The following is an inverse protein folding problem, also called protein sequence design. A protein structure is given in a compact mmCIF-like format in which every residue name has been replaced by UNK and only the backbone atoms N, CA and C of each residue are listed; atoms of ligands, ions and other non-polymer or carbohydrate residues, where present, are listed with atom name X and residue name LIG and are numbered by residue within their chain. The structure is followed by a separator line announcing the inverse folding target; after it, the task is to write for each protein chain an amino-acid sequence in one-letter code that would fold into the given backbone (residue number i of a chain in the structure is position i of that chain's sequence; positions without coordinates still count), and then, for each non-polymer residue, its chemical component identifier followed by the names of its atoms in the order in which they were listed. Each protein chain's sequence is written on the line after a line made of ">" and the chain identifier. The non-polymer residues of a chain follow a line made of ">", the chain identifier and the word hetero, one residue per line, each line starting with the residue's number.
data_IF_291397064968
#
_entry.id   IF_291397064968
#
_cell.length_a   1.000
_cell.length_b   1.000
_cell.length_c   1.000
_cell.angle_alpha   90.00
_cell.angle_beta   90.00
_cell.angle_gamma   90.00
#
_symmetry.space_group_name_H-M   'P 1'
#
loop_
_entity.id
_entity.type
_entity.pdbx_description
1 polymer ?
#
# COMPACT_ATOMS: atom_id res chain seq x y z
N UNK A 1 24.09 -16.32 -54.32
CA UNK A 1 24.42 -14.69 -54.85
C UNK A 1 24.05 -13.64 -54.10
N UNK A 2 24.50 -12.32 -53.73
CA UNK A 2 26.02 -12.09 -53.99
C UNK A 2 26.94 -11.91 -52.67
N UNK A 3 28.09 -12.24 -52.12
CA UNK A 3 28.68 -11.93 -51.47
C UNK A 3 29.16 -10.08 -51.57
N UNK A 4 29.35 -9.84 -50.44
CA UNK A 4 30.31 -8.56 -49.88
C UNK A 4 30.71 -8.51 -48.89
N UNK A 5 32.11 -8.36 -48.27
CA UNK A 5 32.67 -8.27 -46.67
C UNK A 5 33.57 -6.96 -47.11
N UNK A 6 34.53 -6.66 -45.78
CA UNK A 6 34.08 -5.65 -45.15
C UNK A 6 35.66 -4.77 -45.69
N UNK A 7 35.41 -3.28 -45.35
CA UNK A 7 36.94 -2.28 -45.42
C UNK A 7 37.01 -2.07 -44.15
N UNK A 8 38.31 -1.86 -43.61
CA UNK A 8 39.64 -1.74 -42.95
C UNK A 8 39.88 -0.24 -42.52
N UNK A 9 40.49 0.04 -41.68
CA UNK A 9 41.77 1.20 -41.04
C UNK A 9 41.98 2.02 -40.17
N UNK A 10 42.62 1.54 -38.67
CA UNK A 10 44.01 1.90 -38.80
C UNK A 10 44.45 3.24 -38.29
N UNK A 11 44.83 3.38 -37.24
CA UNK A 11 45.62 4.65 -36.19
C UNK A 11 45.17 4.78 -34.83
N UNK A 12 46.17 4.47 -34.13
CA UNK A 12 47.85 4.16 -33.94
C UNK A 12 48.28 5.70 -33.13
N UNK A 13 49.43 5.86 -32.33
CA UNK A 13 49.94 6.03 -31.48
C UNK A 13 49.60 6.74 -29.92
N UNK A 14 49.93 5.81 -29.39
CA UNK A 14 51.10 6.38 -28.21
C UNK A 14 51.46 8.07 -28.22
N UNK A 15 52.01 8.97 -27.21
CA UNK A 15 52.22 8.40 -25.84
C UNK A 15 51.86 9.80 -25.36
N UNK A 16 52.06 10.27 -23.93
CA UNK A 16 53.85 10.27 -22.87
C UNK A 16 53.22 10.87 -21.95
N UNK A 17 54.09 10.56 -21.02
CA UNK A 17 53.82 10.66 -19.44
C UNK A 17 54.13 12.21 -18.59
N UNK A 18 53.38 11.98 -17.25
CA UNK A 18 54.13 12.38 -16.46
C UNK A 18 54.63 14.57 -15.89
N UNK A 19 54.75 15.10 -14.77
CA UNK A 19 54.54 14.71 -13.12
C UNK A 19 53.87 14.88 -12.33
N UNK A 20 53.74 14.42 -11.03
CA UNK A 20 53.62 14.97 -9.75
C UNK A 20 53.52 16.94 -9.46
N UNK A 21 52.56 17.02 -8.39
CA UNK A 21 52.90 18.07 -7.43
C UNK A 21 52.00 17.45 -6.48
N UNK A 22 52.80 17.08 -5.00
CA UNK A 22 52.75 16.99 -3.54
C UNK A 22 52.02 17.73 -2.68
N UNK A 23 50.99 18.19 -2.59
CA UNK A 23 50.50 18.47 -1.13
C UNK A 23 50.42 18.12 -0.04
N UNK A 24 51.29 17.77 0.63
CA UNK A 24 51.17 16.99 2.33
C UNK A 24 50.96 18.54 2.89
N UNK A 25 50.03 18.30 3.95
CA UNK A 25 50.19 18.89 4.94
C UNK A 25 49.35 17.91 6.16
N UNK A 26 50.39 18.16 7.42
CA UNK A 26 50.16 16.83 8.25
C UNK A 26 48.79 17.59 9.05
N UNK A 27 49.09 15.86 10.27
CA UNK A 27 48.31 15.83 11.45
C UNK A 27 48.02 17.05 12.91
N UNK A 28 46.56 16.52 13.26
CA UNK A 28 47.14 16.97 14.55
C UNK A 28 45.61 16.35 15.05
N UNK A 29 45.71 15.01 15.42
CA UNK A 29 44.48 14.82 16.61
C UNK A 29 45.12 15.25 18.05
N UNK A 30 44.20 16.10 18.53
CA UNK A 30 43.75 16.27 20.48
C UNK A 30 42.74 16.09 20.99
N UNK A 31 43.04 14.80 21.41
CA UNK A 31 41.72 13.66 22.56
C UNK A 31 42.53 15.09 23.60
N UNK A 32 41.60 15.35 24.38
CA UNK A 32 41.75 15.66 25.48
C UNK A 32 40.41 15.37 26.55
N UNK A 33 40.75 13.94 27.33
CA UNK A 33 39.48 13.63 28.16
C UNK A 33 40.23 13.96 29.49
N UNK A 34 39.25 14.37 29.99
CA UNK A 34 39.47 14.43 31.88
C UNK A 34 38.16 14.53 32.24
N UNK A 35 37.65 13.83 33.21
CA UNK A 35 36.73 13.32 33.79
C UNK A 35 36.45 13.62 35.09
N UNK A 36 35.75 14.14 35.75
CA UNK A 36 35.28 14.20 37.66
C UNK A 36 35.69 15.48 38.57
N UNK A 37 34.44 15.56 38.77
CA UNK A 37 33.89 15.65 40.14
C UNK A 37 32.30 16.39 40.18
N UNK A 38 31.20 15.65 40.24
CA UNK A 38 30.49 14.96 41.15
C UNK A 38 30.16 15.84 42.96
N UNK A 39 28.76 16.80 42.59
CA UNK A 39 28.05 16.96 43.02
C UNK A 39 26.40 16.41 42.71
N UNK A 40 25.24 16.24 43.55
CA UNK A 40 24.29 15.22 43.37
C UNK A 40 23.32 16.10 42.84
N UNK A 41 22.34 15.21 42.02
CA UNK A 41 21.40 14.25 42.47
C UNK A 41 21.66 13.17 41.78
N UNK A 42 21.28 12.02 43.08
CA UNK A 42 21.28 10.66 42.16
C UNK A 42 19.60 10.54 41.91
N UNK A 43 19.04 11.12 40.98
CA UNK A 43 17.63 10.70 40.55
C UNK A 43 17.87 9.31 40.26
N UNK A 44 17.67 8.17 40.72
CA UNK A 44 17.34 6.65 40.43
C UNK A 44 16.91 6.65 39.04
N UNK A 45 16.80 5.73 37.71
CA UNK A 45 16.02 5.81 36.95
C UNK A 45 14.86 5.69 37.04
N UNK A 46 13.98 6.69 37.08
CA UNK A 46 12.61 6.29 37.60
C UNK A 46 11.77 5.51 36.01
N UNK A 47 11.75 4.35 36.28
CA UNK A 47 11.39 3.41 35.18
C UNK A 47 11.11 4.33 34.47
N UNK A 48 11.32 4.83 33.21
CA UNK A 48 10.95 5.33 31.62
C UNK A 48 9.85 3.82 31.46
N UNK A 49 8.53 3.45 32.27
CA UNK A 49 7.77 3.65 31.21
C UNK A 49 7.72 4.87 30.63
N UNK A 50 8.48 4.87 29.62
CA UNK A 50 7.80 5.10 28.37
C UNK A 50 6.58 4.57 27.39
N UNK A 51 5.25 5.02 28.12
CA UNK A 51 4.01 4.58 27.38
C UNK A 51 4.46 5.02 26.14
N UNK A 52 4.97 4.12 25.53
CA UNK A 52 4.90 3.82 23.88
C UNK A 52 4.15 5.19 23.49
N UNK A 53 4.91 6.18 22.96
CA UNK A 53 4.44 7.33 22.24
C UNK A 53 4.00 7.06 20.84
N UNK A 54 2.49 6.68 21.00
CA UNK A 54 2.20 5.77 19.85
C UNK A 54 2.04 4.58 19.52
N UNK A 55 1.99 3.05 20.61
CA UNK A 55 1.21 2.15 19.85
C UNK A 55 0.77 2.36 19.05
N UNK A 56 0.98 1.19 17.59
CA UNK A 56 -0.38 1.46 16.71
C UNK A 56 -1.57 1.32 16.93
N UNK A 57 -3.03 0.57 16.56
CA UNK A 57 -4.25 0.58 16.49
C UNK A 57 -3.69 -1.02 17.26
N UNK A 58 -4.93 -1.16 18.44
CA UNK A 58 -4.29 -2.67 18.28
C UNK A 58 -5.54 -3.51 17.84
N UNK A 59 -5.29 -4.68 17.81
CA UNK A 59 -6.69 -5.83 17.57
C UNK A 59 -7.20 -6.12 19.04
N UNK A 60 -8.50 -6.47 18.93
CA UNK A 60 -9.22 -6.87 19.79
C UNK A 60 -9.20 -8.91 19.68
N UNK A 61 -9.99 -9.10 20.34
CA UNK A 61 -10.39 -10.52 20.31
C UNK A 61 -11.52 -11.62 18.84
N UNK A 62 -11.72 -10.76 18.78
CA UNK A 62 -13.00 -10.60 17.30
C UNK A 62 -12.16 -9.81 15.70
N UNK A 63 -10.49 -9.48 16.05
CA UNK A 63 -10.01 -8.76 15.21
C UNK A 63 -9.86 -10.30 13.61
N UNK A 64 -10.12 -10.77 12.52
CA UNK A 64 -9.68 -11.38 12.05
C UNK A 64 -7.96 -11.09 11.05
N UNK A 65 -7.92 -10.07 11.26
CA UNK A 65 -6.51 -9.74 10.91
C UNK A 65 -6.44 -7.83 11.09
N UNK A 66 -4.80 -7.45 10.87
CA UNK A 66 -5.09 -5.90 11.32
C UNK A 66 -3.50 -5.40 10.64
N UNK A 67 -3.14 -5.28 9.60
CA UNK A 67 -2.30 -4.76 8.65
C UNK A 67 -2.15 -2.59 8.66
N UNK A 68 -1.21 -2.21 9.60
CA UNK A 68 -1.08 -1.19 9.86
C UNK A 68 0.00 -0.57 8.65
N UNK A 69 0.70 -1.62 7.79
CA UNK A 69 1.16 -0.77 6.95
C UNK A 69 2.45 0.30 6.69
N UNK A 70 3.17 -0.05 7.91
CA UNK A 70 3.80 1.09 9.01
C UNK A 70 5.48 0.27 8.53
N UNK A 71 5.33 -0.52 7.57
CA UNK A 71 7.00 -1.02 7.61
C UNK A 71 7.85 0.24 6.49
N UNK A 72 9.10 0.33 6.72
CA UNK A 72 9.58 1.27 6.47
C UNK A 72 10.27 0.89 4.39
N UNK A 73 9.94 -0.17 4.23
CA UNK A 73 10.56 -0.61 3.13
C UNK A 73 10.64 -2.31 2.75
N UNK A 74 10.37 -2.56 1.40
CA UNK A 74 10.32 -3.70 0.87
C UNK A 74 8.82 -4.46 0.61
N UNK A 75 8.90 -6.15 0.59
CA UNK A 75 7.62 -6.30 0.14
C UNK A 75 6.47 -6.66 1.42
N UNK A 76 6.91 -6.91 1.88
CA UNK A 76 6.14 -7.39 3.59
C UNK A 76 4.97 -6.78 4.04
N UNK A 77 3.88 -7.09 4.31
CA UNK A 77 2.89 -6.64 4.81
C UNK A 77 2.39 -6.86 6.31
N UNK A 78 2.99 -6.71 7.42
CA UNK A 78 2.67 -7.71 8.65
C UNK A 78 1.18 -7.00 9.15
N UNK A 79 1.20 -8.72 9.15
CA UNK A 79 -0.41 -8.77 10.13
C UNK A 79 -0.21 -8.50 12.03
N UNK A 80 -0.53 -7.42 12.35
CA UNK A 80 -0.45 -7.09 13.89
C UNK A 80 -1.60 -7.72 14.63
N UNK A 81 -2.33 -8.45 13.62
CA UNK A 81 -3.33 -9.10 14.52
C UNK A 81 -2.80 -10.18 15.13
N UNK A 82 -3.96 -11.31 15.51
CA UNK A 82 -3.66 -12.79 16.72
C UNK A 82 -3.44 -14.00 15.47
N UNK A 83 -3.55 -13.41 14.15
CA UNK A 83 -3.28 -14.30 13.26
C UNK A 83 -2.06 -14.32 12.64
N UNK A 84 -1.40 -13.60 12.67
CA UNK A 84 -0.23 -13.24 11.84
C UNK A 84 -0.53 -13.33 10.23
N UNK A 85 -1.53 -13.17 9.67
CA UNK A 85 -1.72 -13.30 8.22
C UNK A 85 -1.09 -12.16 7.62
N UNK A 86 0.58 -12.59 7.52
CA UNK A 86 1.37 -11.70 6.57
C UNK A 86 1.16 -11.36 4.64
N UNK A 87 0.57 -10.25 4.37
CA UNK A 87 0.55 -10.03 3.30
C UNK A 87 1.91 -9.65 2.58
N UNK A 88 1.72 -9.86 0.66
CA UNK A 88 2.92 -9.68 0.11
C UNK A 88 2.43 -8.31 -0.90
N UNK A 89 3.28 -6.90 -0.42
CA UNK A 89 2.88 -5.86 -1.47
C UNK A 89 3.44 -6.09 -2.85
N UNK A 90 3.07 -5.99 -3.85
CA UNK A 90 3.45 -6.04 -5.22
C UNK A 90 4.33 -5.19 -5.69
N UNK A 91 5.40 -5.53 -6.82
CA UNK A 91 6.88 -4.80 -6.60
C UNK A 91 6.54 -3.04 -6.98
N UNK A 92 5.35 -2.71 -7.15
CA UNK A 92 5.13 -1.11 -7.60
C UNK A 92 4.23 -0.34 -6.35
N UNK A 93 4.13 -1.24 -5.42
CA UNK A 93 3.52 -0.42 -4.06
C UNK A 93 5.06 -0.20 -3.42
N UNK A 94 4.46 0.91 -2.74
CA UNK A 94 5.38 2.03 -2.38
C UNK A 94 5.11 2.19 -0.53
N UNK A 95 5.91 2.23 0.09
CA UNK A 95 6.05 2.78 1.22
C UNK A 95 5.35 4.34 1.35
N UNK A 96 4.64 4.91 1.98
CA UNK A 96 4.56 6.17 2.24
C UNK A 96 4.23 6.78 3.63
N UNK A 97 3.87 8.34 3.83
CA UNK A 97 3.69 8.89 5.55
C UNK A 97 1.97 8.04 5.50
N UNK A 98 1.63 7.92 6.71
CA UNK A 98 -0.17 6.88 6.80
C UNK A 98 -0.47 7.92 7.82
N UNK A 99 -1.64 7.91 7.94
CA UNK A 99 -2.69 8.18 8.83
C UNK A 99 -2.10 8.36 10.03
N UNK A 100 -1.42 7.20 10.80
CA UNK A 100 -0.91 6.71 12.08
C UNK A 100 0.59 5.78 11.30
N UNK A 101 1.56 6.78 11.83
CA UNK A 101 3.02 6.31 11.03
C UNK A 101 2.84 6.12 9.88
N UNK A 102 3.33 4.83 9.46
CA UNK A 102 3.20 4.89 7.43
C UNK A 102 2.48 4.25 7.06
N UNK A 103 2.19 3.84 5.53
CA UNK A 103 1.23 3.22 4.71
C UNK A 103 2.07 2.74 3.47
N UNK A 104 0.92 2.18 2.57
CA UNK A 104 1.04 1.83 1.52
C UNK A 104 0.45 2.86 0.60
N UNK A 105 1.17 3.27 -0.36
CA UNK A 105 0.94 3.82 -1.83
C UNK A 105 0.84 3.46 -3.15
N UNK A 106 -0.51 3.00 -3.28
CA UNK A 106 -0.44 2.64 -4.65
C UNK A 106 -1.05 3.43 -5.57
N UNK A 107 -0.63 3.12 -6.59
CA UNK A 107 -0.02 3.30 -8.15
C UNK A 107 -1.35 3.10 -9.14
N UNK A 108 -0.79 3.57 -10.10
CA UNK A 108 -1.97 3.64 -11.54
C UNK A 108 -1.53 1.37 -12.40
N UNK A 109 -0.59 1.20 -11.95
CA UNK A 109 0.38 0.42 -12.24
C UNK A 109 -0.66 -1.34 -11.45
N UNK A 110 -0.56 -2.52 -12.55
CA UNK A 110 -1.27 -3.30 -11.95
C UNK A 110 -0.56 -4.18 -11.01
N UNK A 111 0.36 -3.85 -10.69
CA UNK A 111 1.61 -4.52 -9.86
C UNK A 111 1.59 -3.38 -8.58
N UNK A 112 0.36 -2.89 -8.74
CA UNK A 112 0.45 -1.75 -7.10
C UNK A 112 -0.70 -2.51 -6.91
N UNK A 113 -0.69 -3.45 -5.82
CA UNK A 113 -1.60 -3.91 -4.53
C UNK A 113 -1.15 -4.87 -3.44
N UNK A 114 -1.56 -5.69 -2.60
CA UNK A 114 -1.38 -6.20 -1.97
C UNK A 114 -2.38 -7.51 -1.70
N UNK A 115 -1.64 -8.61 -2.35
CA UNK A 115 -2.17 -9.94 -1.76
C UNK A 115 -1.71 -10.56 -0.43
N UNK A 116 -2.81 -11.05 -0.05
CA UNK A 116 -3.10 -12.00 1.65
C UNK A 116 -2.93 -13.37 1.08
N UNK A 117 -2.06 -14.45 1.62
CA UNK A 117 -2.78 -15.53 1.38
C UNK A 117 -4.25 -15.92 1.66
N UNK A 118 -4.69 -16.98 1.19
CA UNK A 118 -5.86 -17.26 1.59
C UNK A 118 -5.81 -18.12 3.15
N UNK A 119 -6.76 -17.56 3.70
CA UNK A 119 -7.09 -18.56 5.38
C UNK A 119 -8.46 -18.24 5.67
N UNK A 120 -8.87 -19.63 6.19
CA UNK A 120 -9.62 -19.88 6.59
C UNK A 120 -10.66 -18.80 7.53
N UNK A 121 -9.72 -17.93 8.23
CA UNK A 121 -9.97 -16.65 9.01
C UNK A 121 -10.55 -15.74 8.77
N UNK A 122 -10.18 -15.56 7.12
CA UNK A 122 -10.79 -14.25 6.62
C UNK A 122 -11.30 -14.40 5.53
N UNK A 123 -12.81 -15.89 5.92
CA UNK A 123 -14.09 -15.98 4.98
C UNK A 123 -14.94 -15.32 6.03
N UNK A 124 -16.06 -14.78 5.23
CA UNK A 124 -16.86 -13.65 6.15
C UNK A 124 -17.69 -14.81 6.35
N UNK A 125 -18.12 -15.07 7.53
CA UNK A 125 -19.16 -16.25 8.24
C UNK A 125 -20.37 -15.38 7.93
N UNK A 126 -21.48 -15.14 8.96
CA UNK A 126 -23.13 -14.61 8.74
C UNK A 126 -22.32 -12.92 9.08
N UNK A 127 -21.29 -12.45 9.43
CA UNK A 127 -20.96 -10.79 9.55
C UNK A 127 -19.79 -10.66 9.64
N UNK A 128 -19.52 -9.74 8.99
CA UNK A 128 -18.14 -9.11 8.67
C UNK A 128 -17.99 -7.67 9.31
N UNK A 129 -17.00 -7.10 9.74
CA UNK A 129 -15.92 -5.65 9.51
C UNK A 129 -15.28 -5.16 9.04
N UNK A 130 -15.29 -4.64 7.55
CA UNK A 130 -13.99 -4.08 6.97
C UNK A 130 -13.79 -2.30 7.60
N UNK A 131 -13.01 -1.98 7.98
CA UNK A 131 -12.65 -0.62 8.15
C UNK A 131 -10.55 -0.34 7.74
N UNK A 132 -10.77 1.23 7.24
CA UNK A 132 -9.55 0.77 6.75
C UNK A 132 -9.24 2.88 7.10
N UNK A 133 -8.08 3.17 7.00
CA UNK A 133 -7.54 4.44 7.04
C UNK A 133 -7.57 4.75 5.22
N UNK A 134 -7.64 5.13 4.54
CA UNK A 134 -7.80 5.21 3.23
C UNK A 134 -7.26 6.86 2.95
N UNK A 135 -6.18 7.19 1.71
CA UNK A 135 -5.85 8.81 1.31
C UNK A 135 -6.26 8.75 -0.19
N UNK A 136 -7.14 9.06 -0.76
CA UNK A 136 -7.20 9.10 -2.26
C UNK A 136 -7.18 10.50 -2.90
N UNK A 137 -5.67 9.84 -4.04
CA UNK A 137 -5.19 11.27 -4.55
C UNK A 137 -6.29 11.54 -5.86
N UNK A 138 -6.95 10.74 -6.45
CA UNK A 138 -7.66 10.50 -7.15
C UNK A 138 -8.71 9.72 -7.65
N UNK A 139 -10.05 9.70 -8.22
CA UNK A 139 -10.74 8.43 -8.53
C UNK A 139 -9.80 7.29 -9.23
N UNK A 140 -9.85 6.17 -9.22
CA UNK A 140 -9.77 5.52 -10.05
C UNK A 140 -10.52 5.76 -11.63
N UNK A 141 -9.46 5.14 -12.64
CA UNK A 141 -10.03 5.27 -13.96
C UNK A 141 -11.18 4.77 -14.35
N UNK A 142 -11.07 3.49 -13.54
CA UNK A 142 -12.27 2.34 -14.25
C UNK A 142 -12.91 2.40 -13.33
N UNK A 143 -13.69 0.99 -13.59
CA UNK A 143 -15.54 0.97 -12.47
C UNK A 143 -15.39 1.44 -11.13
N UNK A 144 -14.54 0.73 -10.14
CA UNK A 144 -13.79 1.66 -9.35
C UNK A 144 -12.62 0.76 -9.00
N UNK A 145 -12.21 1.07 -7.54
CA UNK A 145 -11.11 0.73 -7.10
C UNK A 145 -10.97 -0.22 -5.91
N UNK A 146 -10.59 -1.12 -5.62
CA UNK A 146 -10.60 -2.17 -4.21
C UNK A 146 -10.14 -1.66 -3.53
N UNK A 147 -10.24 -1.33 -1.99
CA UNK A 147 -9.54 -0.86 -1.03
C UNK A 147 -9.06 -2.54 -0.42
N UNK A 148 -10.10 -3.71 -0.46
CA UNK A 148 -10.07 -4.89 0.39
C UNK A 148 -11.38 -5.73 -0.28
N UNK A 149 -10.49 -7.15 -0.99
CA UNK A 149 -11.88 -7.42 -1.55
C UNK A 149 -11.26 -9.57 -1.29
N UNK A 150 -12.23 -10.50 -1.24
CA UNK A 150 -12.31 -11.84 -1.98
C UNK A 150 -13.46 -12.03 -2.69
N UNK A 151 -13.09 -11.62 -4.04
CA UNK A 151 -13.87 -11.53 -5.43
C UNK A 151 -13.08 -12.99 -5.94
N UNK A 152 -14.94 -13.50 -6.35
CA UNK A 152 -14.95 -14.59 -7.28
C UNK A 152 -16.18 -14.26 -8.12
N UNK A 153 -15.74 -14.28 -9.29
CA UNK A 153 -17.01 -14.26 -10.58
C UNK A 153 -18.01 -15.86 -10.17
N UNK A 154 -17.38 -16.98 -9.72
CA UNK A 154 -18.34 -17.83 -9.43
C UNK A 154 -19.79 -17.62 -8.52
N UNK A 155 -20.54 -18.01 -8.99
CA UNK A 155 -22.12 -17.69 -8.39
C UNK A 155 -22.10 -18.53 -7.22
N UNK A 156 -21.83 -19.84 -6.45
CA UNK A 156 -21.70 -20.79 -5.84
C UNK A 156 -20.76 -20.21 -4.72
N UNK A 157 -19.69 -19.64 -4.48
CA UNK A 157 -18.73 -19.34 -3.89
C UNK A 157 -19.45 -17.81 -3.25
N UNK A 158 -19.09 -17.80 -1.66
CA UNK A 158 -19.27 -16.03 -1.22
C UNK A 158 -18.23 -15.31 -1.76
N UNK A 159 -18.44 -14.10 -1.69
CA UNK A 159 -17.31 -13.13 -2.06
C UNK A 159 -17.96 -11.64 -1.71
N UNK A 160 -16.65 -10.96 -1.57
CA UNK A 160 -17.18 -9.60 -1.14
C UNK A 160 -15.89 -8.43 -2.00
N UNK A 161 -16.53 -7.49 -1.63
CA UNK A 161 -15.76 -6.28 -2.23
C UNK A 161 -16.21 -4.76 -1.84
N UNK A 162 -14.97 -4.42 -0.89
CA UNK A 162 -15.13 -3.04 -0.58
C UNK A 162 -14.16 -1.71 -1.92
N UNK A 163 -14.96 -0.99 -2.15
CA UNK A 163 -14.17 -0.56 -3.41
C UNK A 163 -14.81 0.79 -3.28
N UNK A 164 -13.56 1.55 -3.74
CA UNK A 164 -14.47 3.61 -4.06
C UNK A 164 -14.56 3.41 -5.90
N UNK A 165 -15.65 3.66 -6.00
CA UNK A 165 -16.29 4.33 -7.44
C UNK A 165 -15.49 4.76 -7.97
N UNK A 166 -14.77 4.69 -9.15
CA UNK A 166 -13.86 5.46 -10.40
C UNK A 166 -14.36 6.24 -11.34
N UNK A 167 -14.24 6.34 -12.44
CA UNK A 167 -14.69 7.48 -13.26
C UNK A 167 -15.59 6.80 -14.34
N UNK A 168 -15.47 5.63 -13.98
CA UNK A 168 -15.76 4.89 -15.87
C UNK A 168 -15.59 5.62 -16.79
N UNK A 169 -14.14 6.04 -16.64
CA UNK A 169 -13.56 6.81 -18.04
C UNK A 169 -13.79 5.79 -19.56
N UNK A 170 -14.77 6.37 -20.01
CA UNK A 170 -14.82 6.09 -21.38
C UNK A 170 -13.56 6.64 -22.39
N UNK A 171 -12.77 6.39 -23.75
CA UNK A 171 -12.46 6.67 -24.62
C UNK A 171 -12.74 8.19 -24.97
N UNK A 172 -12.68 9.12 -25.20
CA UNK A 172 -10.73 9.31 -25.40
C UNK A 172 -10.20 10.15 -24.45
N UNK A 173 -10.86 10.26 -23.57
CA UNK A 173 -10.04 10.41 -21.73
C UNK A 173 -9.38 9.12 -21.18
N UNK A 174 -9.56 7.86 -21.72
CA UNK A 174 -8.77 7.10 -21.20
C UNK A 174 -7.89 5.87 -22.05
N UNK A 175 -7.18 5.53 -22.36
CA UNK A 175 -6.18 4.79 -23.03
C UNK A 175 -6.87 3.57 -23.58
N UNK A 176 -7.26 3.33 -22.73
CA UNK A 176 -7.71 1.51 -22.36
C UNK A 176 -9.86 1.78 -21.74
N UNK A 177 -10.56 1.02 -22.36
CA UNK A 177 -12.04 1.13 -21.71
C UNK A 177 -11.82 0.16 -20.17
N UNK A 178 -12.41 0.52 -19.90
CA UNK A 178 -12.99 0.00 -18.58
C UNK A 178 -12.92 -1.78 -18.75
N UNK A 179 -13.06 -2.67 -18.24
CA UNK A 179 -13.26 -3.83 -18.60
C UNK A 179 -14.47 -4.15 -18.39
N UNK A 180 -15.39 -3.43 -17.35
CA UNK A 180 -16.89 -3.86 -17.13
C UNK A 180 -16.95 -4.95 -16.42
N UNK A 181 -16.43 -5.04 -15.50
CA UNK A 181 -16.64 -6.96 -14.40
C UNK A 181 -17.54 -6.21 -13.69
N UNK A 182 -17.61 -5.10 -13.08
CA UNK A 182 -18.55 -4.68 -11.82
C UNK A 182 -19.58 -3.94 -12.34
N UNK A 183 -19.62 -3.24 -13.69
CA UNK A 183 -20.71 -2.41 -14.09
C UNK A 183 -22.20 -2.95 -14.10
N UNK A 184 -22.68 -4.01 -13.56
CA UNK A 184 -23.62 -4.80 -13.06
C UNK A 184 -24.13 -4.49 -11.62
N UNK A 185 -22.80 -4.02 -11.03
CA UNK A 185 -22.98 -3.57 -9.65
C UNK A 185 -23.31 -2.79 -9.33
N UNK A 186 -22.84 -1.87 -10.09
CA UNK A 186 -22.62 -0.31 -10.30
C UNK A 186 -24.15 0.18 -10.72
N UNK A 187 -24.58 -0.27 -11.62
CA UNK A 187 -25.99 0.02 -11.90
C UNK A 187 -26.71 -0.46 -10.66
N UNK A 188 -26.85 -0.77 -9.79
CA UNK A 188 -27.49 -1.35 -8.79
C UNK A 188 -27.67 0.17 -7.82
N UNK A 189 -26.46 1.56 -7.79
CA UNK A 189 -26.34 2.65 -7.13
C UNK A 189 -27.08 3.48 -7.86
N UNK A 190 -27.31 4.66 -7.10
CA UNK A 190 -27.43 6.25 -7.50
C UNK A 190 -26.29 6.72 -8.96
N UNK A 191 -26.82 7.00 -9.90
CA UNK A 191 -26.35 8.22 -11.08
C UNK A 191 -25.04 8.79 -10.37
N UNK A 192 -23.84 8.60 -11.36
CA UNK A 192 -23.15 9.78 -10.89
C UNK A 192 -22.13 8.99 -9.38
N UNK A 193 -22.02 8.07 -9.50
CA UNK A 193 -21.35 7.33 -8.09
C UNK A 193 -19.99 7.79 -7.94
N UNK A 194 -19.32 8.34 -8.70
CA UNK A 194 -17.97 8.36 -8.61
C UNK A 194 -17.38 8.83 -7.50
N UNK A 195 -16.45 8.55 -6.83
CA UNK A 195 -15.88 8.49 -5.74
C UNK A 195 -16.78 8.10 -4.51
N UNK A 196 -17.83 7.70 -4.41
CA UNK A 196 -18.17 7.10 -3.62
C UNK A 196 -17.82 5.94 -2.75
N UNK A 197 -18.30 5.24 -1.93
CA UNK A 197 -17.81 3.78 -1.43
C UNK A 197 -18.39 2.70 -2.09
N UNK A 198 -18.62 1.64 -2.61
CA UNK A 198 -19.56 0.40 -3.07
C UNK A 198 -19.09 -0.82 -1.76
N UNK A 199 -19.70 -1.49 -1.04
CA UNK A 199 -19.58 -2.75 -0.88
C UNK A 199 -20.53 -3.65 -2.12
N UNK A 200 -19.65 -4.60 -2.24
CA UNK A 200 -20.46 -5.53 -2.87
C UNK A 200 -20.58 -6.81 -2.18
N UNK A 201 -21.64 -7.64 -1.91
CA UNK A 201 -21.58 -9.07 -1.01
C UNK A 201 -22.08 -10.15 -2.26
N UNK A 202 -21.21 -11.31 -2.17
CA UNK A 202 -22.36 -12.18 -2.71
C UNK A 202 -22.44 -13.62 -1.41
N UNK A 203 -23.86 -13.86 -1.43
CA UNK A 203 -23.72 -14.81 -0.38
C UNK A 203 -23.35 -16.19 -1.11
N UNK A 204 -23.16 -17.40 -0.06
CA UNK A 204 -22.75 -18.63 -0.36
C UNK A 204 -23.79 -19.72 -0.74
N UNK A 205 -25.49 -19.34 -0.40
CA UNK A 205 -26.65 -19.63 -1.14
C UNK A 205 -26.57 -19.05 -2.62
N UNK A 206 -27.03 -19.79 -3.62
CA UNK A 206 -26.86 -19.00 -4.68
C UNK A 206 -27.71 -18.10 -4.99
N UNK A 207 -27.39 -16.73 -5.21
CA UNK A 207 -28.00 -15.72 -5.36
C UNK A 207 -27.08 -15.17 -6.46
N UNK A 208 -27.82 -13.75 -6.79
CA UNK A 208 -26.74 -12.38 -7.68
C UNK A 208 -26.47 -11.47 -6.65
N UNK A 209 -25.42 -11.32 -6.66
CA UNK A 209 -24.37 -10.12 -5.64
C UNK A 209 -25.59 -8.87 -5.48
N UNK A 210 -25.11 -8.48 -4.34
CA UNK A 210 -25.77 -7.11 -4.17
C UNK A 210 -24.73 -6.09 -3.69
N UNK A 211 -25.26 -4.67 -4.37
CA UNK A 211 -24.17 -3.55 -3.96
C UNK A 211 -25.13 -2.54 -3.22
N UNK A 212 -24.61 -2.28 -2.23
CA UNK A 212 -24.50 -1.13 -1.33
C UNK A 212 -23.48 0.07 -1.38
N UNK A 213 -24.04 1.64 -1.13
CA UNK A 213 -23.25 2.44 -1.54
C UNK A 213 -23.62 3.55 -0.38
N UNK A 214 -22.31 4.26 -0.11
CA UNK A 214 -22.29 5.31 0.78
C UNK A 214 -23.39 6.57 -0.21
N UNK A 215 -23.82 7.46 0.60
CA UNK A 215 -24.60 8.56 -0.19
C UNK A 215 -23.89 10.07 0.20
N UNK A 216 -22.05 9.70 0.10
CA UNK A 216 -21.42 10.92 -0.15
C UNK A 216 -20.08 10.13 -1.18
N UNK A 217 -19.41 11.41 -1.36
CA UNK A 217 -18.29 10.86 -2.19
C UNK A 217 -17.21 11.38 -1.24
N UNK A 218 -16.10 10.29 -0.84
CA UNK A 218 -14.69 10.21 0.05
C UNK A 218 -13.68 11.37 -0.81
N UNK A 219 -13.37 12.88 -0.35
CA UNK A 219 -12.88 13.62 -0.86
C UNK A 219 -11.63 13.44 -0.65
N UNK A 220 -10.66 13.32 -2.10
CA UNK A 220 -9.31 13.89 -2.48
C UNK A 220 -8.44 14.45 -1.19
N UNK A 221 -7.24 13.89 -1.30
CA UNK A 221 -6.19 14.76 -0.74
C UNK A 221 -6.40 14.81 0.45
N UNK A 222 -7.06 13.51 1.26
CA UNK A 222 -7.95 14.11 2.48
C UNK A 222 -7.62 12.33 3.65
N UNK A 223 -7.25 11.91 4.95
CA UNK A 223 -7.10 10.45 5.37
C UNK A 223 -8.82 10.93 5.68
N UNK A 224 -9.21 9.76 5.64
CA UNK A 224 -11.00 8.95 5.86
C UNK A 224 -10.78 7.87 6.53
N UNK A 225 -11.33 7.70 7.62
CA UNK A 225 -11.74 6.54 8.07
C UNK A 225 -12.93 6.00 7.41
N UNK A 226 -13.01 4.93 6.52
CA UNK A 226 -13.65 3.98 5.83
C UNK A 226 -14.27 3.00 6.52
N UNK A 227 -15.56 2.54 6.73
CA UNK A 227 -15.75 0.82 7.40
C UNK A 227 -17.43 0.61 6.52
N UNK A 228 -17.31 -0.80 6.40
CA UNK A 228 -18.30 -1.13 5.94
C UNK A 228 -18.72 -2.75 7.33
N UNK A 229 -20.10 -3.03 7.86
CA UNK A 229 -20.33 -3.61 8.17
C UNK A 229 -21.21 -4.61 7.64
N UNK A 230 -21.66 -6.14 7.75
CA UNK A 230 -22.51 -6.17 6.80
C UNK A 230 -22.97 -7.49 8.32
N UNK A 231 -24.12 -8.01 8.31
CA UNK A 231 -24.91 -9.18 9.65
C UNK A 231 -26.45 -9.37 9.56
#
# INVERSE_FOLDING_TARGET
>A
MTAVAPSARTGGHRATARPATRRRVDAIAVLALAAAAACGCAHAPRGSGGQDASAGIASDSVTAGLWHMDETGGTLVADAGPFRIAGRAGVDTRTDFGRIRGARLFTRSIDSFVYVPYNPVLEAGSSLTIEAWIYLNAYGQYEDTPIAARWTQVASEQSWMFSVLGSDARPPLAFLASPGYHDGLIAQGPAGGRGRLMFAFQPEEAGPPRAYFSTRAIPLSKWVQVAVSFD
#
